data_IF_419263855256
#
_entry.id   IF_419263855256
#
_cell.length_a   1.000
_cell.length_b   1.000
_cell.length_c   1.000
_cell.angle_alpha   90.00
_cell.angle_beta   90.00
_cell.angle_gamma   90.00
#
_symmetry.space_group_name_H-M   'P 1'
#
loop_
_entity.id
_entity.type
_entity.pdbx_description
1 polymer ?
#
# COMPACT_ATOMS: atom_id res chain seq x y z
N UNK A 1 43.90 -22.35 -82.64
CA UNK A 1 42.76 -21.57 -81.93
C UNK A 1 42.90 -22.29 -80.80
N UNK A 2 44.10 -21.35 -79.90
CA UNK A 2 43.65 -21.38 -78.18
C UNK A 2 42.79 -20.52 -77.87
N UNK A 3 41.90 -20.96 -77.06
CA UNK A 3 41.06 -20.94 -76.12
C UNK A 3 41.65 -20.37 -74.66
N UNK A 4 41.40 -19.25 -74.07
CA UNK A 4 41.89 -18.54 -73.17
C UNK A 4 40.52 -18.50 -72.20
N UNK A 5 40.48 -19.24 -70.92
CA UNK A 5 39.88 -19.35 -70.35
C UNK A 5 39.86 -18.20 -68.98
N UNK A 6 39.09 -16.95 -68.68
CA UNK A 6 39.29 -16.34 -67.90
C UNK A 6 38.86 -16.65 -66.88
N UNK A 7 39.44 -16.59 -65.79
CA UNK A 7 38.61 -16.88 -64.06
C UNK A 7 38.56 -15.79 -63.37
N UNK A 8 37.34 -15.52 -63.18
CA UNK A 8 36.77 -14.28 -62.04
C UNK A 8 36.69 -15.18 -60.95
N UNK A 9 37.45 -14.37 -60.00
CA UNK A 9 37.95 -14.51 -58.85
C UNK A 9 36.65 -13.28 -57.80
N UNK A 10 35.73 -13.84 -57.58
CA UNK A 10 34.45 -13.47 -56.69
C UNK A 10 34.98 -13.36 -55.00
N UNK A 11 35.24 -11.97 -54.47
CA UNK A 11 35.68 -12.01 -52.93
C UNK A 11 34.71 -11.81 -52.90
N UNK A 12 33.95 -12.91 -51.82
CA UNK A 12 32.46 -12.69 -50.60
C UNK A 12 33.36 -11.63 -49.74
N UNK A 13 32.54 -9.90 -49.27
CA UNK A 13 32.60 -9.91 -47.80
C UNK A 13 31.77 -10.68 -47.05
N UNK A 14 32.27 -11.09 -45.75
CA UNK A 14 31.41 -11.35 -44.97
C UNK A 14 31.21 -10.34 -43.99
N UNK A 15 30.08 -9.47 -44.40
CA UNK A 15 29.42 -8.36 -43.16
C UNK A 15 29.40 -9.16 -41.80
N UNK A 16 29.73 -9.25 -40.75
CA UNK A 16 29.37 -9.29 -39.18
C UNK A 16 28.52 -8.89 -38.85
N UNK A 17 27.28 -9.39 -38.24
CA UNK A 17 25.99 -8.49 -37.11
C UNK A 17 27.09 -8.01 -36.34
N UNK A 18 27.05 -6.45 -36.00
CA UNK A 18 26.91 -5.68 -34.97
C UNK A 18 26.20 -6.19 -33.84
N UNK A 19 26.24 -6.96 -33.01
CA UNK A 19 25.79 -6.64 -31.80
C UNK A 19 25.23 -5.58 -31.24
N UNK A 20 23.57 -5.07 -31.67
CA UNK A 20 23.83 -3.61 -30.83
C UNK A 20 23.40 -4.51 -29.09
N UNK A 21 24.58 -3.80 -28.27
CA UNK A 21 24.09 -4.07 -27.12
C UNK A 21 23.17 -2.91 -26.39
N UNK A 22 21.59 -3.06 -26.24
CA UNK A 22 20.62 -2.83 -25.32
C UNK A 22 21.48 -2.78 -24.15
N UNK A 23 21.81 -1.60 -23.82
CA UNK A 23 22.07 -0.93 -22.60
C UNK A 23 20.33 -1.44 -21.89
N UNK A 24 19.97 -2.27 -20.88
CA UNK A 24 19.07 -1.66 -20.19
C UNK A 24 18.93 -0.67 -19.15
N UNK A 25 18.93 0.44 -19.03
CA UNK A 25 19.11 1.44 -18.58
C UNK A 25 18.35 0.98 -17.11
N UNK A 26 18.98 1.02 -15.65
CA UNK A 26 18.60 0.46 -14.42
C UNK A 26 17.22 1.11 -14.12
N UNK A 27 16.31 0.30 -13.35
CA UNK A 27 15.25 1.15 -13.16
C UNK A 27 15.56 1.90 -12.03
N UNK A 28 14.91 3.35 -11.94
CA UNK A 28 15.12 4.45 -11.00
C UNK A 28 14.79 3.93 -9.58
N UNK A 29 16.29 4.19 -8.49
CA UNK A 29 16.06 3.33 -7.31
C UNK A 29 14.91 4.24 -6.64
N UNK A 30 13.76 3.49 -6.12
CA UNK A 30 12.88 4.39 -5.31
C UNK A 30 13.47 6.08 -4.33
N UNK A 31 13.24 6.36 -4.28
CA UNK A 31 13.47 7.53 -3.59
C UNK A 31 12.54 8.05 -2.97
N UNK A 32 12.59 7.64 -1.59
CA UNK A 32 11.85 8.08 -0.33
C UNK A 32 11.72 9.68 -0.17
N UNK A 33 12.43 10.30 -0.31
CA UNK A 33 12.25 11.94 -0.29
C UNK A 33 10.87 12.09 -1.26
N UNK A 34 10.65 13.35 -0.92
CA UNK A 34 9.88 13.97 -1.64
C UNK A 34 9.91 14.58 -2.59
N UNK A 35 9.43 14.72 -3.79
CA UNK A 35 9.72 14.95 -5.13
C UNK A 35 9.41 16.83 -4.57
N UNK A 36 10.91 17.33 -5.98
CA UNK A 36 10.40 18.95 -5.62
C UNK A 36 9.44 19.96 -5.42
N UNK A 37 8.56 19.95 -6.10
CA UNK A 37 7.11 19.81 -6.67
C UNK A 37 6.55 19.13 -5.47
N UNK A 38 6.10 18.58 -4.52
CA UNK A 38 5.52 17.89 -3.49
C UNK A 38 4.78 19.16 -3.04
N UNK A 39 3.03 18.78 -2.74
CA UNK A 39 2.51 19.80 -2.09
C UNK A 39 2.98 19.72 -0.71
N UNK A 40 2.84 21.16 0.11
CA UNK A 40 3.12 21.52 1.60
C UNK A 40 2.67 20.30 2.35
N UNK A 41 3.57 20.23 3.77
CA UNK A 41 2.66 19.66 4.78
C UNK A 41 1.51 20.38 5.15
N UNK A 42 0.60 18.96 5.17
CA UNK A 42 -0.68 18.96 5.77
C UNK A 42 -1.05 19.09 6.85
N UNK A 43 -1.88 19.76 7.66
CA UNK A 43 -1.63 19.09 9.47
C UNK A 43 -3.20 19.18 9.11
N UNK A 44 -3.07 17.86 10.19
CA UNK A 44 -4.12 16.91 9.97
C UNK A 44 -4.50 16.85 11.90
N UNK A 45 -6.18 17.23 12.02
CA UNK A 45 -6.55 17.22 13.28
C UNK A 45 -6.37 15.53 13.80
N UNK A 46 -5.73 15.81 15.14
CA UNK A 46 -5.31 14.11 16.09
C UNK A 46 -7.19 13.65 15.98
N UNK A 47 -7.28 12.03 15.90
CA UNK A 47 -8.66 11.65 16.34
C UNK A 47 -8.54 11.69 18.05
N UNK A 48 -9.95 11.67 18.10
CA UNK A 48 -10.87 11.96 19.78
C UNK A 48 -9.78 10.59 20.98
N UNK A 49 -9.01 9.67 20.22
CA UNK A 49 -9.13 9.16 21.45
C UNK A 49 -7.46 8.63 21.34
N UNK A 50 -6.62 8.75 22.54
CA UNK A 50 -5.39 8.39 23.04
C UNK A 50 -5.22 7.27 22.13
N UNK A 51 -3.48 6.52 22.05
CA UNK A 51 -3.72 5.78 21.46
C UNK A 51 -2.37 4.53 21.71
N UNK A 52 -3.08 3.43 22.16
CA UNK A 52 -1.56 2.46 22.75
C UNK A 52 -0.88 1.66 21.25
N UNK A 53 0.26 1.88 21.36
CA UNK A 53 0.93 1.08 20.48
C UNK A 53 1.96 -0.09 21.25
N UNK A 54 1.15 -1.36 20.82
CA UNK A 54 1.29 -2.42 21.97
C UNK A 54 1.86 -3.63 21.16
N UNK A 55 2.40 -4.77 21.81
CA UNK A 55 2.72 -6.37 21.01
C UNK A 55 1.02 -6.97 21.91
N UNK A 56 0.98 -7.79 21.21
CA UNK A 56 -0.28 -8.99 22.29
C UNK A 56 0.19 -10.20 22.19
N UNK A 57 0.74 -10.36 23.52
CA UNK A 57 1.07 -12.05 23.83
C UNK A 57 0.72 -13.03 22.82
N UNK A 58 -0.84 -13.00 22.25
CA UNK A 58 -1.09 -13.80 21.65
C UNK A 58 -1.27 -13.45 19.96
N UNK A 59 -0.63 -12.57 19.34
CA UNK A 59 -0.16 -12.01 18.26
C UNK A 59 1.21 -11.47 18.12
N UNK A 60 2.26 -12.17 18.63
CA UNK A 60 4.13 -11.59 18.71
C UNK A 60 4.19 -11.22 17.56
N UNK A 61 3.87 -11.93 16.32
CA UNK A 61 4.29 -11.18 14.91
C UNK A 61 3.85 -10.02 14.38
N UNK A 62 3.10 -9.59 15.16
CA UNK A 62 2.00 -7.89 14.96
C UNK A 62 2.40 -7.23 16.18
N UNK A 63 2.40 -5.56 15.71
CA UNK A 63 1.46 -4.53 16.29
C UNK A 63 -0.07 -4.44 16.24
N UNK A 64 0.24 -3.53 17.38
CA UNK A 64 -1.88 -3.35 17.71
C UNK A 64 -1.74 -2.18 17.51
N UNK A 65 -1.98 -1.34 17.05
CA UNK A 65 -2.49 0.28 17.19
C UNK A 65 -4.29 0.31 17.69
N UNK A 66 -4.45 0.48 18.87
CA UNK A 66 -5.70 1.02 19.39
C UNK A 66 -5.80 2.05 20.51
N UNK A 67 -7.26 2.49 20.65
CA UNK A 67 -7.53 3.45 21.39
C UNK A 67 -6.85 2.69 22.56
N UNK A 68 -6.21 3.40 23.77
CA UNK A 68 -5.96 3.24 25.25
C UNK A 68 -7.49 2.98 25.78
N UNK A 69 -8.22 3.62 25.96
CA UNK A 69 -9.48 3.15 26.80
C UNK A 69 -10.37 2.49 25.88
N UNK A 70 -11.13 1.30 26.54
CA UNK A 70 -11.03 0.38 25.16
C UNK A 70 -13.30 0.64 26.00
N UNK A 71 -13.05 1.42 26.94
CA UNK A 71 -14.66 1.29 27.21
C UNK A 71 -15.73 1.96 26.59
N UNK A 72 -15.57 3.18 26.15
CA UNK A 72 -16.54 3.65 24.95
C UNK A 72 -17.49 2.65 23.77
N UNK A 73 -16.54 1.46 23.70
CA UNK A 73 -16.71 0.53 22.23
C UNK A 73 -17.32 -0.60 22.69
N UNK A 74 -18.81 -0.86 22.76
CA UNK A 74 -19.25 -1.58 22.96
C UNK A 74 -20.64 -2.10 22.12
N UNK A 75 -21.34 -3.13 22.25
CA UNK A 75 -22.45 -3.40 21.50
C UNK A 75 -22.72 -2.05 20.25
N UNK A 76 -23.16 -0.70 20.47
CA UNK A 76 -23.81 0.32 19.93
C UNK A 76 -22.34 0.92 18.60
N UNK A 77 -21.28 0.41 19.23
CA UNK A 77 -20.14 1.13 19.17
C UNK A 77 -18.88 0.09 19.11
N UNK A 78 -18.93 -0.36 17.88
CA UNK A 78 -18.02 -1.35 18.03
C UNK A 78 -16.18 -0.50 16.98
N UNK A 79 -15.41 -1.58 17.54
CA UNK A 79 -14.21 -0.86 16.69
C UNK A 79 -14.08 -1.43 15.69
N UNK A 80 -14.08 -0.84 14.42
CA UNK A 80 -13.62 -1.71 12.87
C UNK A 80 -12.22 -2.41 12.95
N UNK A 81 -11.88 -3.22 12.63
CA UNK A 81 -10.82 -3.90 12.02
C UNK A 81 -9.93 -3.50 10.88
N UNK A 82 -8.49 -3.02 11.02
CA UNK A 82 -8.25 -3.08 10.32
C UNK A 82 -6.73 -3.19 10.40
N UNK A 83 -6.25 -4.57 8.81
CA UNK A 83 -5.28 -4.86 8.90
C UNK A 83 -4.47 -4.39 7.58
N UNK A 84 -2.86 -4.04 7.94
CA UNK A 84 -1.80 -3.50 7.90
C UNK A 84 -0.82 -4.07 7.15
N UNK A 85 -0.93 -3.85 6.01
CA UNK A 85 0.84 -4.57 5.16
C UNK A 85 1.63 -3.40 5.12
N UNK A 86 3.25 -3.63 5.49
CA UNK A 86 4.00 -2.66 5.44
C UNK A 86 5.12 -3.15 3.89
N UNK A 87 5.50 -1.51 3.39
CA UNK A 87 6.53 -1.15 2.46
C UNK A 87 7.44 -2.82 2.41
N UNK A 88 8.33 -2.72 1.61
CA UNK A 88 9.16 -3.72 0.89
C UNK A 88 8.71 -5.22 2.18
N UNK A 89 7.48 -5.28 2.03
CA UNK A 89 7.40 -6.78 3.15
C UNK A 89 8.25 -6.28 4.60
N UNK A 90 8.10 -5.19 4.96
CA UNK A 90 8.98 -5.42 5.91
C UNK A 90 8.09 -5.66 7.69
N UNK A 91 9.40 -6.79 7.97
CA UNK A 91 8.85 -7.39 9.27
C UNK A 91 9.17 -6.24 10.29
N UNK A 92 9.00 -4.88 10.36
CA UNK A 92 8.56 -3.60 11.56
C UNK A 92 7.25 -3.06 11.69
N UNK A 93 7.12 -3.50 12.71
CA UNK A 93 5.27 -2.76 13.14
C UNK A 93 5.56 -1.28 13.38
N UNK A 94 6.59 -0.68 14.10
CA UNK A 94 6.55 0.82 14.00
C UNK A 94 6.26 1.60 12.48
N UNK A 95 6.91 0.53 10.96
CA UNK A 95 7.57 1.60 9.93
C UNK A 95 6.56 2.58 9.91
N UNK A 96 5.16 2.74 9.97
CA UNK A 96 4.84 3.55 9.73
C UNK A 96 3.35 4.09 10.81
N UNK A 97 4.13 4.36 12.37
CA UNK A 97 3.81 4.69 13.23
C UNK A 97 2.90 5.56 13.43
N UNK A 98 3.31 6.97 12.60
CA UNK A 98 2.30 8.25 12.56
C UNK A 98 1.28 8.11 11.76
N UNK A 99 1.17 7.57 10.89
CA UNK A 99 0.34 7.46 10.33
C UNK A 99 -0.99 6.35 10.71
N UNK A 100 -0.44 5.16 11.53
CA UNK A 100 -1.41 4.16 12.06
C UNK A 100 -1.83 4.66 13.36
N UNK A 101 -0.95 5.19 14.20
CA UNK A 101 -1.38 5.55 15.35
C UNK A 101 -3.32 6.98 15.12
N UNK A 102 -2.58 7.82 13.84
CA UNK A 102 -3.63 8.50 13.33
C UNK A 102 -4.88 8.20 13.25
N UNK A 103 -4.79 6.66 12.23
CA UNK A 103 -5.78 5.86 11.87
C UNK A 103 -6.98 5.50 12.88
N UNK A 104 -6.03 4.71 14.13
CA UNK A 104 -5.96 4.25 15.25
C UNK A 104 -7.00 5.32 16.33
N UNK A 105 -6.34 6.61 16.40
CA UNK A 105 -7.10 7.77 17.15
C UNK A 105 -8.21 8.12 16.56
N UNK A 106 -8.75 7.71 15.22
CA UNK A 106 -10.26 7.68 14.71
C UNK A 106 -11.09 6.40 15.30
N UNK A 107 -10.74 5.74 16.06
CA UNK A 107 -11.54 4.87 16.20
C UNK A 107 -11.65 3.58 15.31
N UNK A 108 -10.50 3.38 15.14
CA UNK A 108 -10.22 1.62 14.74
C UNK A 108 -9.19 0.67 15.29
N UNK A 109 -9.20 -0.31 15.78
CA UNK A 109 -8.43 -1.57 15.77
C UNK A 109 -7.37 -1.44 14.55
N UNK A 110 -6.31 -1.08 14.11
CA UNK A 110 -5.27 -1.41 13.51
C UNK A 110 -4.12 -2.41 13.67
N UNK A 111 -4.34 -3.21 13.19
CA UNK A 111 -3.07 -4.39 13.31
C UNK A 111 -1.89 -4.23 12.22
N UNK A 112 -0.61 -4.34 12.33
CA UNK A 112 0.32 -4.04 11.59
C UNK A 112 1.17 -5.39 11.40
N UNK A 113 1.34 -5.91 10.50
CA UNK A 113 2.50 -6.72 10.39
C UNK A 113 3.51 -6.23 10.60
N UNK A 114 4.36 -7.54 11.80
CA UNK A 114 5.53 -6.87 12.09
C UNK A 114 5.23 -6.53 13.47
N UNK A 115 6.52 -7.30 14.72
CA UNK A 115 6.63 -7.08 16.01
C UNK A 115 7.12 -5.91 15.89
N UNK A 116 6.83 -5.38 17.32
CA UNK A 116 6.70 -4.14 17.64
C UNK A 116 8.60 -3.22 18.02
N UNK A 117 8.92 -4.19 18.32
CA UNK A 117 10.34 -4.56 18.49
C UNK A 117 11.36 -4.55 17.28
N UNK A 118 10.66 -5.31 16.84
CA UNK A 118 11.77 -5.36 15.48
C UNK A 118 12.70 -4.42 14.38
N UNK A 119 13.90 -3.87 14.49
CA UNK A 119 14.24 -3.14 13.92
C UNK A 119 13.90 -2.36 12.53
N UNK A 120 13.56 -1.35 12.62
CA UNK A 120 13.45 -0.27 11.36
C UNK A 120 14.31 -0.74 10.13
N UNK A 121 13.71 -1.00 8.83
CA UNK A 121 14.74 -0.50 8.24
C UNK A 121 15.39 -0.06 7.95
N UNK A 122 16.48 0.21 7.15
CA UNK A 122 17.72 0.98 7.25
C UNK A 122 17.60 2.44 6.26
N UNK A 123 16.35 2.25 5.71
CA UNK A 123 15.69 3.06 4.65
C UNK A 123 14.79 4.17 5.86
N UNK A 124 13.79 3.73 6.67
CA UNK A 124 13.51 4.43 7.51
C UNK A 124 13.94 5.27 8.36
N UNK A 125 15.47 4.76 8.48
CA UNK A 125 16.21 5.10 9.41
C UNK A 125 17.02 7.04 8.99
N UNK A 126 16.71 7.01 7.90
CA UNK A 126 17.56 7.95 7.35
C UNK A 126 17.31 9.71 8.07
N UNK A 127 18.51 9.82 7.78
CA UNK A 127 19.03 11.42 8.56
C UNK A 127 18.64 12.18 7.21
N UNK A 128 17.91 13.27 7.15
CA UNK A 128 18.17 13.69 6.36
C UNK A 128 19.45 14.71 5.91
N UNK A 129 20.11 14.80 4.25
CA UNK A 129 21.32 14.93 4.17
C UNK A 129 22.45 14.01 4.37
N UNK A 130 22.26 12.60 4.64
CA UNK A 130 23.21 11.78 4.41
C UNK A 130 22.91 11.02 3.06
N UNK A 131 24.99 10.95 2.39
CA UNK A 131 25.11 10.21 1.24
C UNK A 131 24.10 9.13 0.81
N UNK A 132 23.50 8.66 0.03
CA UNK A 132 23.24 7.67 0.05
C UNK A 132 24.52 6.58 -0.59
N UNK A 133 24.43 5.45 0.82
CA UNK A 133 25.35 4.07 0.46
C UNK A 133 24.08 3.15 -0.38
N UNK A 134 24.68 2.98 -1.76
CA UNK A 134 24.21 2.45 -2.65
C UNK A 134 23.43 1.03 -2.40
N UNK A 135 22.28 1.03 -2.79
CA UNK A 135 21.48 -0.17 -2.12
C UNK A 135 22.23 -1.35 -2.87
N UNK A 136 22.22 -2.33 -1.72
CA UNK A 136 23.15 -3.38 -2.34
C UNK A 136 22.04 -4.20 -3.03
N UNK A 137 22.43 -4.31 -4.63
CA UNK A 137 21.53 -4.90 -5.87
C UNK A 137 21.13 -6.69 -5.26
N UNK A 138 21.70 -7.25 -4.22
CA UNK A 138 21.70 -8.47 -3.85
C UNK A 138 21.05 -8.11 -2.10
N UNK A 139 20.74 -7.46 -1.54
CA UNK A 139 19.81 -7.10 -0.31
C UNK A 139 18.42 -7.60 -1.09
N UNK A 140 18.34 -8.99 -0.88
CA UNK A 140 17.10 -9.78 -0.93
C UNK A 140 16.21 -9.32 -0.08
N UNK A 141 14.80 -9.18 -0.48
CA UNK A 141 14.39 -9.26 0.66
C UNK A 141 14.41 -10.17 2.13
N UNK A 142 14.76 -9.52 3.05
CA UNK A 142 15.32 -10.36 4.08
C UNK A 142 14.87 -11.16 4.63
N UNK A 143 15.03 -12.20 5.00
CA UNK A 143 14.72 -13.61 5.57
C UNK A 143 14.07 -13.19 7.03
N UNK A 144 12.68 -13.02 7.01
CA UNK A 144 11.86 -12.72 7.86
C UNK A 144 10.90 -11.71 7.27
N UNK A 145 10.72 -11.40 5.96
CA UNK A 145 9.89 -10.96 5.40
C UNK A 145 8.32 -10.60 5.93
N UNK A 146 7.20 -10.14 5.75
CA UNK A 146 5.72 -10.19 5.80
C UNK A 146 5.55 -11.25 4.88
N UNK A 147 4.42 -11.75 5.04
CA UNK A 147 3.77 -12.57 3.92
C UNK A 147 2.03 -12.28 3.94
N UNK A 148 1.91 -12.41 2.50
CA UNK A 148 -0.02 -12.13 2.68
C UNK A 148 -1.11 -12.64 3.26
N UNK A 149 -0.77 -13.83 4.42
CA UNK A 149 -1.57 -14.46 5.09
C UNK A 149 -1.15 -14.01 6.47
N UNK A 150 -0.64 -13.08 6.67
CA UNK A 150 -0.21 -12.22 7.61
C UNK A 150 -1.58 -10.88 8.42
N UNK A 151 -1.83 -10.54 6.81
CA UNK A 151 -3.24 -9.92 6.97
C UNK A 151 -4.61 -10.47 7.50
N UNK A 152 -4.22 -11.90 6.71
CA UNK A 152 -5.84 -12.91 7.73
C UNK A 152 -5.09 -13.12 9.03
N UNK A 153 -4.03 -13.71 9.23
CA UNK A 153 -3.55 -14.01 10.91
C UNK A 153 -4.35 -12.62 11.58
N UNK A 154 -3.95 -11.35 11.23
CA UNK A 154 -4.71 -10.09 12.24
C UNK A 154 -5.89 -10.12 11.70
N UNK A 155 -6.75 -10.30 11.05
CA UNK A 155 -8.36 -10.54 11.18
C UNK A 155 -8.36 -11.48 11.81
N UNK A 156 -8.08 -13.15 11.55
CA UNK A 156 -8.28 -14.26 12.51
C UNK A 156 -7.99 -13.86 13.93
N UNK A 157 -7.00 -13.04 14.16
CA UNK A 157 -6.85 -13.20 15.37
C UNK A 157 -8.04 -11.61 16.46
N UNK A 158 -8.55 -10.70 15.72
CA UNK A 158 -9.05 -10.40 16.22
C UNK A 158 -10.46 -10.51 16.60
N UNK A 159 -10.86 -10.91 15.69
CA UNK A 159 -12.35 -11.92 15.46
C UNK A 159 -12.26 -12.91 16.76
N UNK A 160 -11.11 -13.78 16.83
CA UNK A 160 -10.96 -14.50 17.74
C UNK A 160 -10.74 -14.17 19.02
N UNK A 161 -10.45 -12.58 19.34
CA UNK A 161 -10.01 -11.96 20.35
C UNK A 161 -11.81 -11.06 20.90
N UNK A 162 -12.17 -11.08 19.80
CA UNK A 162 -13.86 -10.13 20.14
C UNK A 162 -14.35 -11.23 20.99
N UNK A 163 -14.51 -12.87 20.75
CA UNK A 163 -14.99 -13.67 20.66
C UNK A 163 -14.47 -14.75 22.48
N UNK A 164 -13.72 -14.42 22.47
CA UNK A 164 -13.06 -14.87 24.01
C UNK A 164 -13.32 -13.97 25.19
N UNK A 165 -14.18 -14.52 25.95
CA UNK A 165 -14.09 -14.48 27.30
C UNK A 165 -12.74 -14.19 28.17
N UNK A 166 -12.60 -13.00 29.16
CA UNK A 166 -11.89 -12.16 29.51
C UNK A 166 -10.92 -11.96 28.67
N UNK A 167 -10.61 -11.39 27.56
CA UNK A 167 -9.91 -10.28 26.27
C UNK A 167 -10.56 -9.02 26.96
N UNK A 168 -9.49 -8.10 26.48
CA UNK A 168 -9.50 -7.50 26.61
C UNK A 168 -10.32 -6.77 25.25
N UNK A 169 -10.85 -7.10 24.29
CA UNK A 169 -11.46 -6.97 22.70
C UNK A 169 -12.96 -7.50 22.94
N UNK A 170 -13.19 -8.45 23.88
CA UNK A 170 -14.52 -9.32 24.65
C UNK A 170 -15.57 -8.09 23.92
N UNK A 171 -16.65 -8.12 22.83
CA UNK A 171 -17.95 -8.03 22.40
C UNK A 171 -17.27 -6.06 21.87
N UNK A 172 -16.16 -5.90 22.09
CA UNK A 172 -15.74 -4.56 21.66
C UNK A 172 -15.22 -3.98 20.46
N UNK A 173 -15.00 -5.41 19.45
CA UNK A 173 -14.34 -5.22 17.85
C UNK A 173 -16.09 -5.49 16.92
N UNK A 174 -15.69 -5.28 16.00
CA UNK A 174 -17.06 -5.25 15.22
C UNK A 174 -16.32 -5.87 14.08
N UNK A 175 -16.45 -7.55 13.60
CA UNK A 175 -16.30 -8.75 12.96
C UNK A 175 -16.75 -8.21 11.45
N UNK A 176 -17.88 -7.16 10.57
CA UNK A 176 -18.38 -7.04 10.06
C UNK A 176 -17.76 -5.75 9.09
N UNK A 177 -17.00 -5.06 10.11
CA UNK A 177 -16.31 -3.80 9.28
C UNK A 177 -14.56 -4.34 9.28
N UNK A 178 -14.47 -5.15 8.33
CA UNK A 178 -13.11 -5.52 7.61
C UNK A 178 -12.51 -4.42 7.19
N UNK A 179 -11.34 -3.85 7.25
CA UNK A 179 -10.34 -3.35 6.03
C UNK A 179 -9.33 -3.80 6.26
N UNK A 180 -8.50 -4.63 4.53
CA UNK A 180 -7.45 -4.03 4.58
C UNK A 180 -6.33 -2.97 4.04
N UNK A 181 -5.28 -2.85 4.05
CA UNK A 181 -4.73 -1.74 3.67
C UNK A 181 -3.11 -2.16 3.29
N UNK A 182 -2.32 -1.55 2.64
CA UNK A 182 -1.05 -1.50 3.02
C UNK A 182 -0.22 -0.69 1.19
N UNK A 183 0.93 -0.52 2.22
CA UNK A 183 2.04 0.31 1.18
C UNK A 183 2.72 -0.51 0.58
N UNK A 184 3.18 0.06 -0.92
CA UNK A 184 3.65 -0.89 -1.30
C UNK A 184 3.86 -2.55 -1.69
N UNK A 185 4.98 -2.84 -1.41
CA UNK A 185 4.66 -4.75 -1.20
C UNK A 185 3.57 -4.94 -0.41
N UNK A 186 3.15 -3.89 0.96
CA UNK A 186 2.06 -4.47 1.54
C UNK A 186 0.62 -3.99 1.07
N UNK A 187 0.77 -3.51 -0.09
CA UNK A 187 -0.40 -2.82 -0.73
C UNK A 187 -0.22 -4.34 -1.76
N UNK A 188 0.22 -5.23 -2.54
CA UNK A 188 0.11 -6.08 -3.47
C UNK A 188 -0.23 -7.40 -2.06
N UNK A 189 -0.10 -7.13 -1.02
CA UNK A 189 -0.41 -8.03 0.28
C UNK A 189 -1.80 -8.02 0.46
N UNK A 190 -2.26 -7.07 0.71
CA UNK A 190 -3.67 -6.42 0.28
C UNK A 190 -4.41 -7.00 -0.66
N UNK A 191 -3.94 -6.49 -2.02
CA UNK A 191 -4.22 -6.68 -3.57
C UNK A 191 -4.58 -8.70 -3.26
N UNK A 192 -3.94 -9.64 -3.14
CA UNK A 192 -3.70 -10.99 -2.77
C UNK A 192 -4.70 -11.05 -2.19
N UNK A 193 -4.53 -10.52 -0.76
CA UNK A 193 -6.01 -11.16 0.38
C UNK A 193 -7.66 -10.84 0.00
N UNK A 194 -7.45 -9.42 -1.12
CA UNK A 194 -9.04 -8.68 -1.23
C UNK A 194 -10.28 -9.92 -1.46
N UNK A 195 -9.45 -11.09 -2.02
CA UNK A 195 -11.19 -11.82 -2.31
C UNK A 195 -11.76 -12.85 -0.80
N UNK A 196 -10.98 -12.26 0.38
CA UNK A 196 -11.91 -12.78 1.78
C UNK A 196 -13.20 -12.49 1.75
N UNK A 197 -14.21 -12.50 2.32
CA UNK A 197 -15.43 -12.10 2.52
C UNK A 197 -15.86 -11.18 3.23
N UNK A 198 -14.69 -11.50 4.34
CA UNK A 198 -15.38 -10.59 5.60
C UNK A 198 -14.38 -9.30 5.03
N UNK A 199 -14.14 -8.90 4.14
CA UNK A 199 -13.29 -7.24 3.79
C UNK A 199 -14.30 -6.37 3.25
N UNK A 200 -14.41 -5.21 4.12
CA UNK A 200 -15.55 -5.02 3.41
C UNK A 200 -15.22 -3.37 3.00
N UNK A 201 -13.81 -3.22 2.55
CA UNK A 201 -13.14 -2.40 1.89
C UNK A 201 -11.50 -2.63 1.43
N UNK A 202 -10.88 -2.04 0.74
CA UNK A 202 -9.49 -2.31 0.44
C UNK A 202 -8.62 -0.98 0.04
N UNK A 203 -7.86 -0.76 0.88
CA UNK A 203 -7.04 0.76 0.50
C UNK A 203 -5.62 0.13 -0.25
N UNK A 204 -4.96 1.00 -1.31
CA UNK A 204 -3.93 0.18 -2.01
C UNK A 204 -3.13 1.62 -1.54
N UNK A 205 -1.88 1.54 -1.25
CA UNK A 205 -1.13 2.89 -1.22
C UNK A 205 0.15 3.05 -1.58
N UNK A 206 1.01 3.57 -2.32
CA UNK A 206 1.79 4.21 -3.57
C UNK A 206 2.22 2.39 -3.73
N UNK A 207 1.01 2.04 -4.19
CA UNK A 207 1.35 0.35 -4.95
C UNK A 207 0.25 -0.09 -5.91
N UNK A 208 0.67 -0.99 -6.47
CA UNK A 208 -0.03 -1.44 -7.97
C UNK A 208 0.87 -2.87 -8.29
N UNK A 209 -0.59 -4.14 -8.64
CA UNK A 209 0.35 -4.98 -9.40
C UNK A 209 1.49 -4.93 -10.36
N UNK A 210 2.59 -5.46 -10.15
CA UNK A 210 3.72 -5.05 -11.56
C UNK A 210 2.71 -4.86 -13.04
N UNK A 211 3.56 -4.91 -13.64
CA UNK A 211 2.66 -4.74 -14.88
C UNK A 211 3.56 -5.53 -16.38
N UNK A 212 4.44 -6.08 -15.78
CA UNK A 212 5.09 -7.23 -16.58
C UNK A 212 4.70 -8.57 -16.34
N UNK A 213 4.63 -9.20 -17.27
CA UNK A 213 4.18 -10.93 -17.53
C UNK A 213 4.21 -11.80 -16.03
N UNK A 214 3.14 -12.13 -15.70
CA UNK A 214 3.51 -12.76 -14.79
C UNK A 214 4.07 -12.21 -13.41
N UNK A 215 3.38 -10.98 -13.32
CA UNK A 215 3.52 -10.36 -12.23
C UNK A 215 5.40 -9.90 -11.96
N UNK A 216 6.32 -10.13 -12.70
CA UNK A 216 7.51 -9.49 -12.57
C UNK A 216 8.26 -9.82 -11.19
N UNK A 217 9.35 -8.98 -10.69
CA UNK A 217 9.45 -9.04 -9.22
C UNK A 217 8.34 -9.13 -8.56
N UNK A 218 7.47 -8.28 -8.69
CA UNK A 218 6.15 -8.57 -7.57
C UNK A 218 5.86 -9.80 -7.05
N UNK A 219 6.02 -10.84 -8.46
CA UNK A 219 6.00 -11.98 -7.95
C UNK A 219 6.61 -12.92 -7.06
N UNK A 220 7.76 -12.45 -6.44
CA UNK A 220 8.41 -12.89 -5.23
C UNK A 220 8.16 -12.08 -3.90
N UNK A 221 7.44 -11.08 -4.29
CA UNK A 221 6.90 -10.51 -2.85
C UNK A 221 6.04 -10.84 -2.26
N UNK A 222 4.74 -11.10 -3.23
CA UNK A 222 3.45 -11.30 -3.15
C UNK A 222 2.66 -12.11 -4.00
N UNK A 223 1.20 -12.64 -3.82
CA UNK A 223 0.39 -13.58 -4.39
C UNK A 223 -0.33 -13.11 -5.21
N UNK A 224 -0.10 -11.96 -5.03
CA UNK A 224 -0.71 -10.39 -6.03
C UNK A 224 -0.35 -10.92 -7.76
N UNK A 225 -1.24 -10.98 -8.53
CA UNK A 225 -1.24 -11.03 -9.69
C UNK A 225 -2.36 -9.83 -10.35
N UNK A 226 -2.15 -9.62 -11.38
CA UNK A 226 -3.64 -9.18 -12.38
C UNK A 226 -4.84 -9.76 -12.30
N UNK A 227 -5.01 -10.78 -12.43
CA UNK A 227 -5.90 -11.91 -11.97
C UNK A 227 -6.43 -11.39 -10.62
N UNK A 228 -5.70 -10.92 -9.86
CA UNK A 228 -6.20 -11.03 -8.45
C UNK A 228 -6.93 -10.24 -8.39
N UNK A 229 -7.29 -9.01 -8.80
CA UNK A 229 -8.54 -8.36 -9.13
C UNK A 229 -9.75 -8.38 -9.72
N UNK A 230 -9.86 -9.04 -10.13
CA UNK A 230 -11.40 -9.72 -10.47
C UNK A 230 -12.04 -10.49 -9.26
N UNK A 231 -10.81 -10.90 -8.12
CA UNK A 231 -11.42 -10.86 -6.64
C UNK A 231 -11.73 -10.31 -5.96
N UNK A 232 -11.87 -9.06 -6.26
CA UNK A 232 -12.07 -7.81 -5.71
C UNK A 232 -13.63 -7.78 -5.69
N UNK A 233 -14.32 -7.83 -4.11
CA UNK A 233 -15.83 -7.65 -4.25
C UNK A 233 -16.26 -6.37 -3.38
N UNK A 234 -15.26 -5.99 -2.52
CA UNK A 234 -15.42 -4.40 -1.96
C UNK A 234 -15.22 -2.96 -2.75
N UNK A 235 -15.33 -2.02 -1.75
CA UNK A 235 -14.73 -0.86 -2.61
C UNK A 235 -13.85 -0.97 -2.07
N UNK A 236 -12.98 -0.25 -3.33
CA UNK A 236 -11.66 -0.31 -3.28
C UNK A 236 -10.96 1.39 -3.47
N UNK A 237 -9.87 1.35 -3.04
CA UNK A 237 -9.56 2.93 -2.85
C UNK A 237 -7.72 2.81 -3.50
N UNK A 238 -7.47 3.49 -4.29
CA UNK A 238 -5.66 3.83 -4.73
C UNK A 238 -5.37 4.95 -4.15
N UNK A 239 -4.36 5.51 -3.51
CA UNK A 239 -3.73 6.55 -3.28
C UNK A 239 -2.22 6.26 -3.68
N UNK A 240 -2.23 7.40 -4.74
CA UNK A 240 -0.26 7.37 -4.86
C UNK A 240 0.42 8.48 -5.18
N UNK A 241 1.47 8.35 -5.30
CA UNK A 241 2.11 9.09 -5.04
C UNK A 241 3.25 10.46 -6.57
N UNK A 242 1.66 10.29 -7.34
CA UNK A 242 1.67 10.64 -8.55
C UNK A 242 3.28 10.24 -9.71
N UNK A 243 3.27 10.70 -10.73
CA UNK A 243 4.19 10.14 -11.75
C UNK A 243 5.90 9.74 -11.64
N UNK A 244 6.22 10.71 -9.99
CA UNK A 244 7.62 10.28 -9.30
C UNK A 244 7.31 9.10 -8.58
N UNK A 245 6.06 8.45 -8.22
CA UNK A 245 6.39 7.05 -7.67
C UNK A 245 6.10 6.15 -8.38
N UNK A 246 7.19 5.08 -7.94
CA UNK A 246 7.47 3.91 -9.19
C UNK A 246 6.35 2.76 -8.97
N UNK A 247 5.20 3.28 -8.23
CA UNK A 247 4.00 2.09 -8.09
C UNK A 247 2.65 2.59 -8.93
N UNK A 248 3.17 4.73 -9.14
CA UNK A 248 1.92 5.23 -10.10
C UNK A 248 1.56 4.30 -11.57
N UNK A 249 2.28 4.11 -12.24
CA UNK A 249 1.50 3.27 -13.65
C UNK A 249 1.21 2.02 -13.61
N UNK A 250 1.78 1.23 -12.30
CA UNK A 250 1.22 0.14 -12.01
C UNK A 250 -0.27 0.43 -11.62
N UNK A 251 -0.84 0.84 -10.18
CA UNK A 251 -2.21 1.67 -9.68
C UNK A 251 -2.79 1.90 -10.34
N UNK A 252 -2.25 2.46 -11.41
CA UNK A 252 -3.19 3.12 -12.77
C UNK A 252 -4.11 2.50 -13.41
N UNK A 253 -2.93 1.25 -13.55
CA UNK A 253 -3.31 -0.08 -14.84
C UNK A 253 -4.05 -0.67 -13.79
N UNK A 254 -3.54 -0.97 -12.29
CA UNK A 254 -4.97 -1.78 -11.70
C UNK A 254 -6.30 -1.76 -11.43
N UNK A 255 -6.30 0.18 -11.33
CA UNK A 255 -7.58 1.36 -11.40
C UNK A 255 -8.07 0.53 -12.64
N UNK A 256 -7.09 0.79 -13.81
CA UNK A 256 -8.37 0.80 -15.06
C UNK A 256 -8.72 -0.50 -15.38
N UNK A 257 -8.22 -1.44 -14.83
CA UNK A 257 -9.42 -2.92 -14.91
C UNK A 257 -9.77 -3.31 -13.84
N UNK A 258 -10.33 -2.48 -12.40
CA UNK A 258 -11.44 -2.90 -11.83
C UNK A 258 -12.94 -2.60 -12.87
N UNK A 259 -13.64 -3.10 -12.54
CA UNK A 259 -15.01 -2.71 -13.59
C UNK A 259 -15.96 -3.30 -12.34
N UNK A 260 -15.75 -4.35 -11.66
CA UNK A 260 -16.84 -5.38 -10.83
C UNK A 260 -17.56 -4.04 -9.57
N UNK A 261 -16.57 -3.67 -8.65
CA UNK A 261 -16.61 -2.37 -7.53
C UNK A 261 -16.52 -1.02 -7.77
N UNK A 262 -17.18 -0.66 -6.87
CA UNK A 262 -16.91 0.81 -6.15
C UNK A 262 -14.94 1.25 -6.78
N UNK A 263 -14.81 2.08 -7.39
CA UNK A 263 -13.31 2.32 -7.28
C UNK A 263 -13.01 3.76 -7.23
N UNK A 264 -12.04 3.99 -6.07
CA UNK A 264 -11.24 5.85 -6.48
C UNK A 264 -10.07 5.69 -6.44
N UNK A 265 -9.58 6.29 -6.93
CA UNK A 265 -8.53 6.47 -7.64
C UNK A 265 -7.79 8.40 -7.10
N UNK A 266 -7.28 8.57 -5.95
CA UNK A 266 -6.51 9.83 -5.65
C UNK A 266 -4.92 9.82 -5.69
N UNK A 267 -4.62 10.63 -6.57
CA UNK A 267 -3.32 10.69 -6.18
C UNK A 267 -2.48 12.34 -6.33
N UNK A 268 -1.54 12.21 -5.45
CA UNK A 268 -0.71 13.58 -5.46
C UNK A 268 0.25 13.68 -5.42
N UNK A 269 1.46 14.77 -6.16
CA UNK A 269 2.46 14.27 -5.98
C UNK A 269 3.75 14.75 -4.83
N UNK A 270 3.15 12.79 -4.03
CA UNK A 270 4.31 13.04 -2.48
C UNK A 270 5.26 11.85 -2.92
N UNK A 271 5.40 11.68 -3.98
CA UNK A 271 6.44 10.22 -4.59
C UNK A 271 5.96 9.21 -4.07
N UNK A 272 6.97 7.59 -3.64
CA UNK A 272 6.68 6.42 -3.07
C UNK A 272 6.92 6.93 -2.23
N UNK A 273 7.24 7.66 -1.24
CA UNK A 273 7.25 7.66 0.20
C UNK A 273 5.87 8.22 1.05
N UNK A 274 5.13 8.81 0.19
CA UNK A 274 3.55 9.12 0.33
C UNK A 274 3.90 10.60 1.54
N UNK A 275 2.93 10.87 2.16
CA UNK A 275 3.02 11.64 3.45
C UNK A 275 2.89 11.25 4.69
N UNK A 276 3.40 9.61 4.55
CA UNK A 276 3.07 9.03 6.80
C UNK A 276 4.00 9.38 7.53
N UNK A 277 4.89 10.13 7.13
CA UNK A 277 5.73 10.21 8.57
C UNK A 277 5.18 11.48 8.29
N UNK A 278 4.71 12.55 7.85
CA UNK A 278 4.42 13.96 8.42
C UNK A 278 3.52 13.68 9.50
N UNK A 279 3.16 15.16 10.57
CA UNK A 279 1.83 14.96 11.26
C UNK A 279 0.94 14.33 11.18
N UNK A 280 -0.07 13.31 11.83
CA UNK A 280 -1.01 12.51 11.79
C UNK A 280 -1.08 11.77 10.71
N UNK A 281 0.23 12.04 8.92
CA UNK A 281 0.13 11.21 8.20
C UNK A 281 -0.31 11.85 7.02
N UNK A 282 -0.48 13.35 7.37
CA UNK A 282 -0.66 14.13 6.61
C UNK A 282 -2.04 13.81 5.99
N UNK A 283 -1.44 14.85 4.70
CA UNK A 283 -2.71 14.20 2.88
C UNK A 283 -3.64 12.65 2.99
N UNK A 284 -2.13 11.65 3.35
CA UNK A 284 -2.74 10.64 3.51
C UNK A 284 -3.37 9.81 4.21
N UNK A 285 -3.30 10.91 6.03
CA UNK A 285 -3.59 10.41 7.27
C UNK A 285 -5.41 10.81 7.20
N UNK A 286 -5.64 12.52 6.67
CA UNK A 286 -6.68 12.35 6.33
C UNK A 286 -7.47 11.97 5.51
N UNK A 287 -7.11 10.96 4.54
CA UNK A 287 -7.94 10.50 3.07
C UNK A 287 -8.52 9.06 3.97
N UNK A 288 -7.41 8.76 4.16
CA UNK A 288 -7.11 7.54 4.99
C UNK A 288 -8.78 7.23 6.19
N UNK A 289 -8.45 8.30 6.99
CA UNK A 289 -9.74 8.44 8.08
C UNK A 289 -10.88 8.45 6.77
N UNK A 290 -11.03 9.22 6.57
CA UNK A 290 -12.00 9.97 5.38
C UNK A 290 -12.75 8.47 4.81
N UNK A 291 -12.16 7.70 4.17
CA UNK A 291 -11.62 6.24 3.65
C UNK A 291 -12.78 5.32 4.15
N UNK A 292 -12.39 5.17 5.14
CA UNK A 292 -12.29 4.25 6.48
C UNK A 292 -13.65 4.46 7.28
N UNK A 293 -13.82 5.59 7.66
CA UNK A 293 -15.31 6.18 8.26
C UNK A 293 -16.47 5.71 7.18
N UNK A 294 -15.70 6.55 6.06
CA UNK A 294 -16.95 6.54 4.99
C UNK A 294 -17.83 4.43 5.07
N UNK A 295 -16.34 3.69 4.42
CA UNK A 295 -16.69 2.27 3.97
C UNK A 295 -17.52 1.43 5.37
N UNK A 296 -17.00 2.08 6.16
CA UNK A 296 -17.20 1.06 7.36
C UNK A 296 -17.95 1.50 8.67
N UNK A 297 -18.26 2.72 8.86
CA UNK A 297 -19.53 3.26 9.62
C UNK A 297 -20.40 4.09 8.79
N UNK A 298 -20.44 4.15 7.99
CA UNK A 298 -21.37 4.43 6.90
C UNK A 298 -21.26 6.20 7.21
N UNK A 299 -20.17 7.32 7.26
CA UNK A 299 -20.20 8.44 7.70
C UNK A 299 -20.17 8.93 6.30
N UNK A 300 -21.56 10.14 6.44
CA UNK A 300 -21.83 10.83 5.14
C UNK A 300 -21.16 12.50 5.19
N UNK A 301 -20.31 12.34 6.16
CA UNK A 301 -19.46 13.49 6.39
C UNK A 301 -18.37 13.15 5.57
N UNK A 302 -18.15 12.19 6.09
CA UNK A 302 -16.48 11.26 5.24
C UNK A 302 -16.97 11.13 3.67
N UNK A 303 -18.11 10.88 3.40
CA UNK A 303 -18.36 10.22 2.28
C UNK A 303 -18.31 11.60 1.24
N UNK A 304 -18.65 12.96 1.79
CA UNK A 304 -18.10 14.18 0.50
C UNK A 304 -16.72 14.54 0.15
N UNK A 305 -15.79 13.64 0.94
CA UNK A 305 -13.90 13.59 0.38
C UNK A 305 -13.91 12.57 -1.38
N UNK A 306 -15.34 12.15 -1.31
CA UNK A 306 -14.58 10.94 -2.75
C UNK A 306 -15.99 11.38 -3.67
N UNK A 307 -17.54 10.97 -2.85
CA UNK A 307 -18.76 11.44 -3.67
C UNK A 307 -19.01 12.58 -4.81
N UNK A 308 -19.94 12.88 -5.11
CA UNK A 308 -20.56 13.70 -6.09
C UNK A 308 -19.30 14.21 -7.26
N UNK A 309 -19.83 15.28 -8.23
CA UNK A 309 -18.61 15.84 -9.38
C UNK A 309 -17.95 16.67 -8.49
N UNK A 310 -18.01 17.26 -7.13
CA UNK A 310 -17.67 18.16 -6.68
C UNK A 310 -16.99 18.09 -5.26
N UNK A 311 -16.85 16.37 -5.65
CA UNK A 311 -16.34 15.99 -3.92
C UNK A 311 -15.14 17.00 -3.28
N UNK A 312 -14.90 16.80 -1.91
CA UNK A 312 -13.53 17.74 -1.73
C UNK A 312 -12.40 17.33 -2.95
N UNK A 313 -11.77 15.98 -2.47
CA UNK A 313 -10.88 15.66 -3.39
C UNK A 313 -10.68 16.01 -5.37
N UNK A 314 -12.10 16.05 -5.74
CA UNK A 314 -12.84 15.92 -7.28
C UNK A 314 -12.19 17.87 -7.35
N UNK A 315 -12.21 18.55 -6.41
CA UNK A 315 -12.32 20.10 -6.52
C UNK A 315 -10.92 20.47 -5.97
N UNK A 316 -10.34 19.68 -5.58
CA UNK A 316 -8.60 20.26 -4.87
C UNK A 316 -7.97 20.09 -5.67
N UNK A 317 -6.80 20.89 -6.55
CA UNK A 317 -6.04 20.92 -8.06
C UNK A 317 -5.26 19.96 -7.35
N UNK A 318 -4.51 19.89 -6.00
CA UNK A 318 -3.26 18.93 -5.72
C UNK A 318 -3.53 17.31 -5.98
N UNK A 319 -5.27 17.11 -5.90
CA UNK A 319 -5.55 16.04 -6.36
C UNK A 319 -5.67 15.27 -7.85
N UNK A 320 -5.20 14.64 -8.32
CA UNK A 320 -5.27 14.24 -9.69
C UNK A 320 -6.74 12.79 -9.26
N UNK A 321 -7.76 12.98 -9.19
CA UNK A 321 -8.89 11.90 -9.45
C UNK A 321 -9.72 11.09 -10.33
N UNK A 322 -9.80 9.96 -9.84
CA UNK A 322 -10.54 9.00 -10.81
C UNK A 322 -11.68 8.09 -10.15
N UNK A 323 -12.87 8.29 -10.67
CA UNK A 323 -13.91 6.83 -9.78
C UNK A 323 -14.67 6.54 -10.78
N UNK A 324 -15.05 5.15 -9.95
CA UNK A 324 -16.03 3.86 -10.33
C UNK A 324 -16.76 3.96 -9.58
N UNK A 325 -18.29 3.61 -10.26
CA UNK A 325 -19.38 3.51 -9.64
C UNK A 325 -19.53 3.71 -8.09
N UNK A 326 -18.72 5.42 -8.14
CA UNK A 326 -18.98 6.05 -7.14
C UNK A 326 -20.07 7.14 -7.61
N UNK A 327 -21.02 7.53 -6.96
CA UNK A 327 -22.04 8.62 -7.25
C UNK A 327 -21.26 10.23 -6.90
#
# INVERSE_FOLDING_TARGET
MRLVVVAAALTGFLATPAFVSTQTQPAPSASLAPPPDAPPPHPVAPGPYAVSVISEPTLTTHTVYRPTDLSPFTAGQRLPIVAWGNGACSNAGLLFETFLTHIAGHGFLVIASGPKDAPLPAFASRVPGQARSQPDPNAGIAAGSTKDEDLIKAIDWAIAENGKSGSAYAGRLDPQKVAVMGQSCGGLQATAVAGDPRIKTVVIWNSGVFNEPNGGRGATLSGARKESLAKFHAPVAYFLGGPTDLAYANGKNDFSRLTTVPAFLGSIHSGHGGTYMHPGGGWFGEVGVAWLKWRLNGDQSAAKYFEGADCILCTDPIWEVAKKKIK
#
